data_IF_651009118970
#
_entry.id   IF_651009118970
#
_cell.length_a   1.000
_cell.length_b   1.000
_cell.length_c   1.000
_cell.angle_alpha   90.00
_cell.angle_beta   90.00
_cell.angle_gamma   90.00
#
_symmetry.space_group_name_H-M   'P 1'
#
loop_
_entity.id
_entity.type
_entity.pdbx_description
1 polymer ?
#
# COMPACT_ATOMS: atom_id res chain seq x y z
N UNK A 1 -13.54 8.97 20.21
CA UNK A 1 -12.96 10.03 19.51
C UNK A 1 -14.19 9.87 17.75
N UNK A 2 -14.65 10.49 17.89
CA UNK A 2 -15.50 10.05 16.50
C UNK A 2 -14.72 11.56 15.98
N UNK A 3 -14.85 10.95 14.93
CA UNK A 3 -13.83 12.65 13.91
C UNK A 3 -12.54 12.99 14.10
N UNK A 4 -11.74 12.23 14.50
CA UNK A 4 -10.21 12.29 15.21
C UNK A 4 -9.42 11.77 13.82
N UNK A 5 -8.80 12.95 12.66
CA UNK A 5 -8.20 12.50 11.66
C UNK A 5 -6.72 11.98 12.38
N UNK A 6 -6.56 10.83 11.61
CA UNK A 6 -5.22 10.26 11.55
C UNK A 6 -4.26 10.26 9.74
N UNK A 7 -2.84 10.66 9.79
CA UNK A 7 -2.38 10.00 8.97
C UNK A 7 -1.25 8.82 9.28
N UNK A 8 -0.95 7.95 8.02
CA UNK A 8 -0.27 6.93 8.51
C UNK A 8 1.43 7.49 7.25
N UNK A 9 2.77 7.72 7.34
CA UNK A 9 3.85 7.46 6.33
C UNK A 9 4.31 6.59 6.47
N UNK A 10 5.11 6.03 5.10
CA UNK A 10 5.20 4.61 4.83
C UNK A 10 6.75 5.41 3.73
N UNK A 11 7.97 4.76 4.34
CA UNK A 11 9.01 5.45 4.09
C UNK A 11 9.72 4.34 3.39
N UNK A 12 9.93 4.19 1.85
CA UNK A 12 10.71 2.96 1.31
C UNK A 12 11.84 3.45 0.66
N UNK A 13 12.83 2.91 0.76
CA UNK A 13 13.75 3.10 0.51
C UNK A 13 14.48 1.47 -0.29
N UNK A 14 15.12 2.02 -1.66
CA UNK A 14 15.64 0.90 -2.89
C UNK A 14 16.33 1.33 -4.17
N UNK A 15 16.69 0.75 -4.64
CA UNK A 15 17.09 0.82 -5.92
C UNK A 15 16.48 0.91 -7.04
N UNK A 16 16.76 2.15 -8.14
CA UNK A 16 16.39 2.43 -9.80
C UNK A 16 16.59 1.35 -10.43
N UNK A 17 17.61 0.81 -10.23
CA UNK A 17 18.19 -0.71 -11.02
C UNK A 17 17.34 -1.80 -10.60
N UNK A 18 16.93 -2.46 -11.57
CA UNK A 18 16.67 -3.95 -10.95
C UNK A 18 17.59 -4.76 -11.43
N UNK A 19 18.32 -5.62 -10.66
CA UNK A 19 19.08 -6.67 -10.34
C UNK A 19 18.41 -7.82 -12.05
N UNK A 20 19.46 -8.51 -12.87
CA UNK A 20 18.88 -9.34 -13.52
C UNK A 20 17.95 -10.70 -12.96
N UNK A 21 18.54 -11.25 -11.53
CA UNK A 21 18.04 -12.46 -11.02
C UNK A 21 17.99 -12.04 -9.95
N UNK A 22 16.73 -12.74 -8.64
CA UNK A 22 16.94 -12.57 -7.89
C UNK A 22 17.66 -13.04 -6.72
N UNK A 23 18.40 -13.70 -6.99
CA UNK A 23 19.46 -14.16 -6.44
C UNK A 23 20.78 -13.03 -6.39
N UNK A 24 21.10 -12.48 -6.68
CA UNK A 24 21.77 -11.42 -7.09
C UNK A 24 21.71 -10.26 -5.76
N UNK A 25 23.07 -9.56 -5.12
CA UNK A 25 22.55 -9.10 -4.33
C UNK A 25 22.78 -7.46 -4.83
N UNK A 26 22.32 -6.44 -4.44
CA UNK A 26 22.84 -4.74 -4.49
C UNK A 26 24.42 -4.25 -4.24
N UNK A 27 25.58 -4.56 -5.13
CA UNK A 27 26.68 -3.65 -4.12
C UNK A 27 26.60 -2.26 -3.87
N UNK A 28 25.81 -1.66 -4.17
CA UNK A 28 25.54 -0.10 -3.75
C UNK A 28 24.54 0.28 -2.94
N UNK A 29 24.46 1.42 -2.25
CA UNK A 29 23.50 1.77 -1.29
C UNK A 29 21.83 2.31 -1.89
N UNK A 30 21.09 1.73 -1.89
CA UNK A 30 19.69 2.49 -2.16
C UNK A 30 19.87 4.08 -2.26
N UNK A 31 19.56 3.49 -3.97
CA UNK A 31 19.35 5.14 -4.54
C UNK A 31 18.57 5.81 -4.98
N UNK A 32 16.81 5.32 -4.33
CA UNK A 32 15.59 5.79 -4.75
C UNK A 32 14.76 5.26 -3.17
N UNK A 33 14.02 6.72 -3.10
CA UNK A 33 13.26 6.75 -2.13
C UNK A 33 11.82 7.32 -2.55
N UNK A 34 10.61 6.09 -1.70
CA UNK A 34 9.40 6.67 -1.89
C UNK A 34 8.81 6.83 -1.04
N UNK A 35 7.90 7.94 -0.65
CA UNK A 35 7.22 8.18 0.44
C UNK A 35 6.15 8.36 -0.17
N UNK A 36 4.79 8.02 0.98
CA UNK A 36 3.64 7.12 0.70
C UNK A 36 2.78 7.17 1.91
N UNK A 37 1.24 7.95 1.85
CA UNK A 37 0.45 8.58 2.78
C UNK A 37 -0.79 7.68 2.62
N UNK A 38 -1.11 7.67 3.94
CA UNK A 38 -2.39 7.14 4.04
C UNK A 38 -2.99 7.73 5.21
N UNK A 39 -4.41 8.46 4.97
CA UNK A 39 -4.90 9.61 5.59
C UNK A 39 -6.40 8.87 5.93
N UNK A 40 -6.88 9.68 7.09
CA UNK A 40 -8.61 8.75 7.44
C UNK A 40 -9.13 9.09 8.33
N UNK A 41 -9.98 8.64 9.07
CA UNK A 41 -10.46 9.54 10.59
C UNK A 41 -10.55 8.21 11.14
N UNK A 42 -11.15 8.32 12.43
CA UNK A 42 -11.44 7.24 13.33
C UNK A 42 -10.24 5.90 13.79
N UNK A 43 -9.22 6.60 14.49
CA UNK A 43 -7.78 5.37 14.11
C UNK A 43 -8.61 4.56 15.24
N UNK A 44 -7.85 3.70 15.33
CA UNK A 44 -7.95 2.21 15.99
C UNK A 44 -9.29 1.66 15.32
N UNK A 45 -9.95 1.54 15.91
CA UNK A 45 -11.06 0.27 16.61
C UNK A 45 -12.03 1.03 15.02
N UNK A 46 -12.24 2.20 15.18
CA UNK A 46 -13.07 2.74 13.89
C UNK A 46 -12.52 2.62 12.52
N UNK A 47 -11.85 2.73 12.29
CA UNK A 47 -11.08 2.61 11.23
C UNK A 47 -11.05 1.06 10.26
N UNK A 48 -10.82 0.65 11.85
CA UNK A 48 -9.70 -1.27 11.64
C UNK A 48 -10.77 -1.96 10.77
N UNK A 49 -12.21 -1.46 12.18
CA UNK A 49 -13.47 -2.43 11.86
C UNK A 49 -14.07 -2.09 10.52
N UNK A 50 -14.03 -1.27 10.19
CA UNK A 50 -14.59 -1.04 8.49
C UNK A 50 -13.87 -1.12 7.69
N UNK A 51 -12.22 -1.57 8.13
CA UNK A 51 -11.13 -1.93 6.96
C UNK A 51 -11.11 -3.59 6.57
N UNK A 52 -11.50 -3.80 8.07
CA UNK A 52 -11.82 -5.71 8.55
C UNK A 52 -13.09 -6.04 7.19
N UNK A 53 -14.65 -5.66 7.73
CA UNK A 53 -15.55 -5.92 7.11
C UNK A 53 -15.43 -5.74 5.45
N UNK A 54 -15.17 -4.28 4.96
CA UNK A 54 -14.47 -4.58 3.74
C UNK A 54 -13.55 -5.72 3.47
N UNK A 55 -12.90 -6.59 3.40
CA UNK A 55 -12.23 -7.29 3.48
C UNK A 55 -12.61 -8.15 3.29
N UNK A 56 -13.97 -9.00 3.94
CA UNK A 56 -14.20 -9.74 4.06
C UNK A 56 -15.86 -9.88 3.28
N UNK A 57 -16.45 -8.76 2.87
CA UNK A 57 -17.28 -8.39 1.67
C UNK A 57 -16.27 -8.85 0.87
N UNK A 58 -15.25 -8.36 0.24
CA UNK A 58 -14.09 -8.36 -0.96
C UNK A 58 -14.33 -10.03 -1.47
N UNK A 59 -13.80 -10.92 -0.04
CA UNK A 59 -13.36 -12.14 0.45
C UNK A 59 -14.36 -12.91 -0.49
N UNK A 60 -16.14 -12.95 0.01
CA UNK A 60 -17.10 -13.38 -0.22
C UNK A 60 -17.48 -12.92 -1.87
N UNK A 61 -17.86 -11.84 -2.22
CA UNK A 61 -18.40 -11.32 -3.20
C UNK A 61 -17.60 -11.20 -4.84
N UNK A 62 -16.11 -10.82 -4.75
CA UNK A 62 -15.10 -11.41 -5.18
C UNK A 62 -14.20 -12.22 -5.32
N UNK A 63 -14.54 -13.77 -5.71
CA UNK A 63 -13.52 -14.38 -5.17
C UNK A 63 -12.86 -15.02 -6.37
N UNK A 64 -13.16 -14.82 -8.09
CA UNK A 64 -12.60 -14.57 -8.85
C UNK A 64 -11.11 -14.18 -9.00
N UNK A 65 -11.13 -12.56 -8.46
CA UNK A 65 -10.14 -11.99 -8.04
C UNK A 65 -9.22 -12.38 -7.19
N UNK A 66 -9.55 -13.37 -6.06
CA UNK A 66 -8.46 -13.61 -5.14
C UNK A 66 -7.51 -14.81 -5.77
N UNK A 67 -6.32 -14.79 -5.39
CA UNK A 67 -5.63 -16.01 -5.68
C UNK A 67 -6.15 -17.05 -5.87
N UNK A 68 -5.47 -18.26 -6.87
CA UNK A 68 -6.76 -18.84 -7.02
C UNK A 68 -6.13 -20.64 -6.16
N UNK A 69 -5.13 -20.20 -5.72
CA UNK A 69 -4.53 -21.37 -4.51
C UNK A 69 -4.92 -20.60 -3.35
N UNK A 70 -5.83 -21.72 -2.41
CA UNK A 70 -6.20 -21.41 -0.91
C UNK A 70 -4.66 -21.20 -0.16
N UNK A 71 -4.12 -20.43 0.99
CA UNK A 71 -3.39 -20.29 1.82
C UNK A 71 -3.23 -19.22 2.66
N UNK A 72 -2.08 -18.58 3.11
CA UNK A 72 -1.90 -17.66 3.89
C UNK A 72 -1.38 -16.45 3.10
N UNK A 73 -2.30 -15.45 3.06
CA UNK A 73 -1.61 -14.01 1.95
C UNK A 73 -1.65 -12.90 2.84
N UNK A 74 -0.64 -11.82 3.01
CA UNK A 74 -0.65 -10.72 3.12
C UNK A 74 -2.41 -9.97 2.54
N UNK A 75 -2.37 -8.99 2.99
CA UNK A 75 -3.51 -8.09 2.36
C UNK A 75 -3.17 -8.14 0.59
N UNK A 76 -1.77 -7.55 0.69
CA UNK A 76 -1.40 -6.67 -0.53
C UNK A 76 -1.37 -8.36 -1.85
N UNK A 77 -1.35 -9.29 -1.77
CA UNK A 77 -0.81 -10.15 -2.21
C UNK A 77 -2.88 -10.82 -2.54
N UNK A 78 -3.09 -10.64 -1.33
CA UNK A 78 -4.54 -11.05 -1.74
C UNK A 78 -5.73 -10.75 -2.31
N UNK A 79 -5.54 -9.23 -2.14
CA UNK A 79 -6.33 -8.19 -2.92
C UNK A 79 -5.90 -6.88 -3.98
N UNK A 80 -4.21 -7.30 -4.01
CA UNK A 80 -4.08 -6.64 -5.46
C UNK A 80 -4.97 -6.52 -6.66
N UNK A 81 -5.98 -7.23 -6.76
CA UNK A 81 -6.67 -7.24 -8.35
C UNK A 81 -8.28 -7.50 -7.89
N UNK A 82 -8.34 -6.69 -6.72
CA UNK A 82 -9.81 -6.35 -6.01
C UNK A 82 -10.21 -5.44 -5.70
N UNK A 83 -11.85 -5.30 -5.73
CA UNK A 83 -12.32 -3.53 -5.28
C UNK A 83 -11.73 -2.84 -4.13
N UNK A 84 -11.11 -3.61 -3.41
CA UNK A 84 -11.04 -3.23 -1.43
C UNK A 84 -10.52 -2.16 -2.14
N UNK A 85 -8.99 -1.15 -2.16
CA UNK A 85 -8.62 -0.18 -2.33
C UNK A 85 -9.58 0.79 -2.93
N UNK A 86 -10.77 0.67 -3.91
CA UNK A 86 -11.79 1.41 -4.50
C UNK A 86 -12.86 1.54 -3.09
N UNK A 87 -12.71 0.58 -2.57
CA UNK A 87 -13.96 0.44 -1.42
C UNK A 87 -13.34 0.97 -0.37
N UNK A 88 -12.26 0.88 0.19
CA UNK A 88 -11.48 2.03 1.51
C UNK A 88 -11.57 2.99 1.08
N UNK A 89 -11.24 3.38 -0.21
CA UNK A 89 -11.27 5.28 -0.98
C UNK A 89 -12.98 5.66 -0.16
N UNK A 90 -14.11 4.69 -0.84
CA UNK A 90 -15.55 5.52 -0.92
C UNK A 90 -15.55 6.15 0.49
N UNK A 91 -15.19 5.05 1.72
CA UNK A 91 -14.95 5.13 2.92
C UNK A 91 -14.36 5.77 4.03
N UNK A 92 -13.51 6.58 3.03
CA UNK A 92 -12.89 8.19 3.92
C UNK A 92 -11.34 7.73 4.34
N UNK A 93 -10.88 6.84 3.10
CA UNK A 93 -9.47 6.98 3.11
C UNK A 93 -8.94 6.88 2.34
N UNK A 94 -7.62 8.00 2.58
CA UNK A 94 -7.32 8.42 1.22
C UNK A 94 -5.70 7.82 1.00
N UNK A 95 -5.46 7.69 -0.04
CA UNK A 95 -3.67 7.01 -0.39
C UNK A 95 -3.43 8.24 -1.75
N UNK A 96 -2.19 8.18 -1.03
CA UNK A 96 -1.11 9.75 -1.75
C UNK A 96 0.25 8.95 -1.90
N UNK A 97 0.88 9.39 -2.86
CA UNK A 97 2.54 9.12 -3.08
C UNK A 97 3.04 10.73 -2.94
N UNK A 98 3.48 10.80 -2.06
CA UNK A 98 3.85 12.36 -1.36
C UNK A 98 5.32 12.24 -2.18
N UNK A 99 6.21 11.50 -2.20
CA UNK A 99 7.40 11.71 -3.31
C UNK A 99 7.62 10.30 -3.79
N UNK A 100 8.73 10.77 -4.89
CA UNK A 100 9.33 9.38 -5.34
C UNK A 100 10.39 9.88 -6.18
N UNK A 101 11.69 9.83 -5.43
CA UNK A 101 12.75 10.74 -5.77
C UNK A 101 14.44 9.29 -5.72
N UNK A 102 14.87 9.58 -7.03
CA UNK A 102 16.18 9.20 -7.21
C UNK A 102 17.44 9.93 -6.74
N UNK A 103 18.54 9.64 -6.87
CA UNK A 103 19.52 10.43 -6.09
C UNK A 103 20.33 10.78 -7.56
N UNK A 104 19.86 10.78 -8.48
CA UNK A 104 20.46 10.81 -10.09
C UNK A 104 19.45 12.38 -10.44
N UNK A 105 18.33 12.40 -9.60
CA UNK A 105 17.65 14.27 -10.41
C UNK A 105 18.00 15.11 -9.59
N UNK A 106 18.59 15.64 -9.92
CA UNK A 106 19.21 17.12 -9.90
C UNK A 106 17.82 18.53 -10.24
N UNK A 107 17.03 18.44 -9.75
CA UNK A 107 16.03 19.52 -9.62
C UNK A 107 16.85 20.92 -10.66
N UNK A 108 16.07 20.88 -12.10
CA UNK A 108 16.40 21.80 -12.99
C UNK A 108 15.25 23.16 -12.24
N UNK A 109 16.07 23.90 -11.47
CA UNK A 109 15.67 24.94 -11.36
C UNK A 109 15.77 25.76 -12.50
#
# INVERSE_FOLDING_TARGET
>A
MNQTEFFMKFIGQGWTQKLPTVDQEYTTAPDKTVVAQISAFNPGYGFTVTALLLSAITLLREPSTLPPSGGVYTPGAAFEHTSLFNQLTKHGMKFEVLSDSSLGSKSKL
#
